data_IF_167056017150
#
_entry.id   IF_167056017150
#
_cell.length_a   1.000
_cell.length_b   1.000
_cell.length_c   1.000
_cell.angle_alpha   90.00
_cell.angle_beta   90.00
_cell.angle_gamma   90.00
#
_symmetry.space_group_name_H-M   'P 1'
#
loop_
_entity.id
_entity.type
_entity.pdbx_description
1 polymer ?
#
# COMPACT_ATOMS: atom_id res chain seq x y z
N UNK A 1 -73.36 -31.96 31.98
CA UNK A 1 -73.74 -30.37 32.00
C UNK A 1 -72.76 -29.57 32.85
N UNK A 2 -72.48 -28.83 32.23
CA UNK A 2 -71.43 -27.60 32.89
C UNK A 2 -70.36 -27.60 32.92
N UNK A 3 -69.50 -26.74 31.97
CA UNK A 3 -68.36 -26.32 31.99
C UNK A 3 -67.95 -25.53 33.52
N UNK A 4 -66.91 -25.63 34.25
CA UNK A 4 -65.81 -24.42 34.10
C UNK A 4 -64.69 -24.20 33.78
N UNK A 5 -64.62 -23.19 33.33
CA UNK A 5 -62.99 -22.43 32.47
C UNK A 5 -62.34 -21.85 33.95
N UNK A 6 -60.86 -22.02 33.66
CA UNK A 6 -59.85 -21.15 34.47
C UNK A 6 -58.62 -21.22 33.83
N UNK A 7 -58.11 -20.37 32.80
CA UNK A 7 -56.66 -19.95 32.74
C UNK A 7 -56.55 -18.88 33.91
N UNK A 8 -54.99 -18.97 34.73
CA UNK A 8 -54.20 -18.70 33.88
C UNK A 8 -53.14 -19.42 34.47
N UNK A 9 -51.74 -18.87 34.06
CA UNK A 9 -50.81 -18.29 34.44
C UNK A 9 -49.21 -18.33 33.07
N UNK A 10 -49.41 -17.62 31.82
CA UNK A 10 -47.85 -17.03 31.19
C UNK A 10 -46.51 -17.65 32.20
N UNK A 11 -45.93 -18.36 32.02
CA UNK A 11 -44.40 -18.05 32.38
C UNK A 11 -43.76 -17.94 31.21
N UNK A 12 -43.46 -16.48 30.61
CA UNK A 12 -42.60 -16.49 29.48
C UNK A 12 -41.04 -16.46 30.33
N UNK A 13 -40.18 -17.47 29.74
CA UNK A 13 -39.12 -17.62 29.86
C UNK A 13 -37.78 -16.98 28.42
N UNK A 14 -37.89 -15.81 29.13
CA UNK A 14 -37.07 -15.11 27.99
C UNK A 14 -35.72 -15.75 28.09
N UNK A 15 -34.91 -16.12 27.15
CA UNK A 15 -33.68 -16.62 27.14
C UNK A 15 -32.85 -15.29 26.45
N UNK A 16 -32.13 -14.82 27.76
CA UNK A 16 -31.43 -13.61 27.63
C UNK A 16 -30.01 -14.35 26.49
N UNK A 17 -30.16 -14.10 25.61
CA UNK A 17 -28.93 -14.04 24.67
C UNK A 17 -28.03 -13.12 24.88
N UNK A 18 -26.97 -13.53 25.63
CA UNK A 18 -25.57 -12.11 25.68
C UNK A 18 -25.06 -12.39 25.10
N UNK A 19 -25.29 -11.59 23.53
CA UNK A 19 -24.02 -11.13 22.71
C UNK A 19 -22.92 -10.74 22.97
N UNK A 20 -21.78 -11.37 23.40
CA UNK A 20 -20.59 -10.87 23.46
C UNK A 20 -20.37 -10.58 21.75
N UNK A 21 -20.32 -9.29 21.59
CA UNK A 21 -19.56 -8.54 20.76
C UNK A 21 -18.26 -8.47 21.01
N UNK A 22 -17.28 -9.06 20.62
CA UNK A 22 -15.80 -9.02 20.48
C UNK A 22 -15.53 -7.33 20.01
N UNK A 23 -15.56 -6.76 21.29
CA UNK A 23 -15.28 -5.23 20.86
C UNK A 23 -12.96 -5.29 20.30
N UNK A 24 -12.96 -5.57 18.85
CA UNK A 24 -11.66 -5.45 18.58
C UNK A 24 -11.13 -3.95 19.35
N UNK A 25 -10.31 -3.95 20.50
CA UNK A 25 -9.53 -2.83 20.60
C UNK A 25 -9.00 -2.27 19.63
N UNK A 26 -9.50 -1.18 19.03
CA UNK A 26 -8.40 -0.45 17.99
C UNK A 26 -7.59 0.34 18.93
N UNK A 27 -5.96 -0.08 18.34
CA UNK A 27 -4.98 0.06 19.51
C UNK A 27 -4.98 1.28 18.96
N UNK A 28 -4.68 2.69 19.55
CA UNK A 28 -3.98 4.02 19.37
C UNK A 28 -2.92 4.07 18.41
N UNK A 29 -3.40 4.91 17.44
CA UNK A 29 -2.54 5.54 16.19
C UNK A 29 -0.75 5.48 16.57
N UNK A 30 -0.15 5.58 16.55
CA UNK A 30 0.99 5.68 17.30
C UNK A 30 1.67 6.95 16.67
N UNK A 31 2.06 7.70 17.46
CA UNK A 31 2.71 9.22 16.96
C UNK A 31 4.01 8.77 15.29
N UNK A 32 3.49 9.36 14.55
CA UNK A 32 4.33 9.30 13.67
C UNK A 32 6.10 9.72 13.83
N UNK A 33 7.34 9.48 13.35
CA UNK A 33 8.27 10.15 13.44
C UNK A 33 8.66 11.22 13.10
N UNK A 34 9.36 11.81 13.93
CA UNK A 34 9.76 13.17 13.31
C UNK A 34 10.27 13.29 12.14
N UNK A 35 9.94 13.96 10.80
CA UNK A 35 10.30 13.77 9.90
C UNK A 35 11.21 14.92 9.24
N UNK A 36 11.87 15.15 8.57
CA UNK A 36 12.59 16.12 7.82
C UNK A 36 12.05 17.35 7.39
N UNK A 37 11.93 18.54 7.40
CA UNK A 37 11.61 19.30 6.35
C UNK A 37 11.04 19.24 4.80
N UNK A 38 9.59 18.93 4.56
CA UNK A 38 9.17 18.32 2.90
C UNK A 38 10.05 19.44 1.66
N UNK A 39 10.96 20.69 1.72
CA UNK A 39 11.68 21.44 1.15
C UNK A 39 12.71 20.85 1.07
N UNK A 40 13.73 20.27 2.12
CA UNK A 40 15.09 20.00 2.24
C UNK A 40 15.12 18.19 2.05
N UNK A 41 14.03 17.58 2.57
CA UNK A 41 13.72 16.25 2.58
C UNK A 41 14.68 15.22 1.61
N UNK A 42 15.71 14.78 1.24
CA UNK A 42 16.14 13.76 0.40
C UNK A 42 15.40 12.46 -0.33
N UNK A 43 14.57 12.33 0.66
CA UNK A 43 13.83 10.95 0.56
C UNK A 43 12.92 11.09 0.67
N UNK A 44 12.06 10.55 -0.29
CA UNK A 44 10.36 11.31 -0.72
C UNK A 44 9.55 10.18 -1.25
N UNK A 45 8.16 10.24 -1.09
CA UNK A 45 7.67 9.77 -2.27
C UNK A 45 7.83 10.30 -3.74
N UNK A 46 7.79 9.64 -4.50
CA UNK A 46 8.39 10.21 -5.86
C UNK A 46 9.95 9.85 -6.36
N UNK A 47 10.74 9.71 -5.54
CA UNK A 47 12.38 9.27 -6.00
C UNK A 47 12.47 8.35 -6.57
N UNK A 48 13.21 8.14 -7.44
CA UNK A 48 13.44 6.43 -8.17
C UNK A 48 13.97 6.06 -6.94
N UNK A 49 13.64 4.50 -7.31
CA UNK A 49 14.65 3.30 -7.05
C UNK A 49 15.33 2.52 -7.41
N UNK A 50 16.35 1.93 -7.65
CA UNK A 50 17.09 0.68 -8.55
C UNK A 50 17.39 -0.46 -7.78
N UNK A 51 16.65 -1.21 -8.58
CA UNK A 51 17.19 -2.73 -8.03
C UNK A 51 17.37 -3.88 -8.95
N UNK A 52 18.82 -3.77 -9.07
CA UNK A 52 19.20 -4.77 -10.73
C UNK A 52 19.22 -4.47 -11.93
N UNK A 53 19.46 -3.12 -11.91
CA UNK A 53 19.31 -2.27 -13.28
C UNK A 53 17.76 -2.03 -13.30
N UNK A 54 16.59 -2.41 -12.74
CA UNK A 54 15.31 -2.15 -12.94
C UNK A 54 15.01 -0.32 -12.46
N UNK A 55 14.49 0.35 -12.61
CA UNK A 55 13.99 1.51 -12.52
C UNK A 55 12.79 1.99 -11.87
N UNK A 56 12.53 2.48 -10.69
CA UNK A 56 10.96 2.27 -10.92
C UNK A 56 10.69 3.98 -10.04
N UNK A 57 9.09 4.41 -9.32
CA UNK A 57 9.39 5.45 -8.60
C UNK A 57 8.72 4.59 -7.49
N UNK A 58 9.58 5.43 -6.43
CA UNK A 58 8.78 5.18 -4.66
C UNK A 58 7.47 5.59 -5.07
N UNK A 59 6.84 4.68 -4.04
CA UNK A 59 5.53 5.46 -3.56
C UNK A 59 5.01 5.94 -2.09
N UNK A 60 4.76 5.36 -1.53
CA UNK A 60 4.43 6.15 0.18
C UNK A 60 5.86 5.21 1.16
N UNK A 61 5.91 6.51 1.96
CA UNK A 61 6.45 6.00 3.27
C UNK A 61 5.83 5.15 4.11
N UNK A 62 6.16 4.04 4.63
CA UNK A 62 5.51 3.35 5.32
C UNK A 62 6.80 3.28 7.51
N UNK A 63 6.20 2.99 8.26
CA UNK A 63 7.22 3.15 9.52
C UNK A 63 6.17 2.28 9.74
N UNK A 64 7.00 1.53 11.66
CA UNK A 64 6.01 0.57 12.22
C UNK A 64 6.90 1.24 13.69
N UNK A 65 7.31 0.73 14.63
CA UNK A 65 7.86 1.46 16.06
C UNK A 65 9.19 1.26 16.21
N UNK A 66 9.93 1.14 14.84
CA UNK A 66 11.42 0.85 14.88
C UNK A 66 12.22 0.99 14.02
N UNK A 67 11.46 1.12 12.29
CA UNK A 67 11.97 1.62 11.16
C UNK A 67 11.17 2.29 10.31
N UNK A 68 11.94 2.62 9.56
CA UNK A 68 11.03 3.64 8.11
C UNK A 68 11.01 2.77 6.66
N UNK A 69 10.49 2.48 6.23
CA UNK A 69 10.17 2.18 5.06
C UNK A 69 9.92 3.14 3.57
N UNK A 70 10.33 2.63 2.93
CA UNK A 70 9.90 2.94 1.09
C UNK A 70 9.46 2.54 0.68
N UNK A 71 8.03 2.23 0.14
CA UNK A 71 7.55 0.95 -0.80
C UNK A 71 8.17 1.19 -2.44
N UNK A 72 7.87 0.44 -3.08
CA UNK A 72 7.77 0.49 -4.60
C UNK A 72 6.85 -0.83 -4.88
N UNK A 73 6.50 -0.83 -6.56
CA UNK A 73 6.25 -2.01 -6.90
C UNK A 73 6.95 -3.33 -6.79
N UNK A 74 6.31 -4.48 -6.61
CA UNK A 74 6.80 -5.62 -6.14
C UNK A 74 7.43 -5.93 -7.23
N UNK A 75 6.96 -5.65 -8.74
CA UNK A 75 7.32 -6.28 -10.16
C UNK A 75 9.07 -5.14 -10.80
N UNK A 76 9.17 -4.26 -9.78
CA UNK A 76 10.50 -3.39 -9.71
C UNK A 76 11.80 -4.82 -9.70
N UNK A 77 11.25 -6.12 -8.92
CA UNK A 77 12.47 -6.94 -8.82
C UNK A 77 12.27 -7.77 -9.59
N UNK A 78 11.32 -8.06 -10.79
CA UNK A 78 11.64 -8.98 -11.43
C UNK A 78 12.06 -9.15 -12.21
N UNK A 79 12.81 -10.45 -12.74
CA UNK A 79 13.40 -10.99 -13.64
C UNK A 79 13.35 -11.18 -14.65
N UNK A 80 12.18 -11.04 -15.18
CA UNK A 80 11.26 -11.92 -16.13
C UNK A 80 10.84 -11.09 -17.39
N UNK A 81 10.58 -11.20 -18.61
CA UNK A 81 10.29 -10.47 -19.33
C UNK A 81 9.35 -9.34 -19.02
N UNK A 82 9.10 -8.26 -19.83
CA UNK A 82 8.35 -7.01 -19.15
C UNK A 82 6.57 -6.96 -19.65
N UNK A 83 6.36 -8.68 -20.36
CA UNK A 83 5.13 -8.87 -20.21
C UNK A 83 4.32 -10.12 -18.77
N UNK A 84 5.50 -10.22 -17.77
CA UNK A 84 5.65 -11.45 -16.62
C UNK A 84 5.37 -10.69 -16.02
N UNK A 85 4.00 -10.31 -15.48
CA UNK A 85 2.91 -9.32 -14.95
C UNK A 85 2.45 -10.07 -13.46
N UNK A 86 2.05 -11.66 -13.77
CA UNK A 86 1.48 -12.39 -12.67
C UNK A 86 2.55 -12.58 -11.63
N UNK A 87 2.11 -12.28 -10.43
CA UNK A 87 3.01 -12.23 -9.43
C UNK A 87 3.10 -13.55 -8.57
N UNK A 88 2.48 -14.80 -8.82
CA UNK A 88 2.06 -16.08 -8.40
C UNK A 88 3.31 -16.81 -9.54
N UNK A 89 3.59 -16.63 -10.90
CA UNK A 89 4.76 -17.34 -11.82
C UNK A 89 5.49 -16.44 -12.27
N UNK A 90 5.67 -14.92 -11.79
CA UNK A 90 6.81 -14.60 -12.66
C UNK A 90 7.91 -14.49 -11.47
N UNK A 91 9.08 -14.80 -12.32
CA UNK A 91 10.26 -14.67 -11.29
C UNK A 91 10.65 -13.65 -10.91
N UNK A 92 11.06 -13.48 -9.36
CA UNK A 92 11.42 -12.21 -8.46
C UNK A 92 12.76 -12.53 -8.22
N UNK A 93 13.49 -11.29 -7.64
CA UNK A 93 14.62 -11.09 -6.84
C UNK A 93 14.09 -11.62 -5.23
N UNK A 94 15.05 -12.13 -4.49
CA UNK A 94 14.61 -12.45 -3.05
C UNK A 94 14.28 -11.63 -1.96
N UNK A 95 13.54 -11.49 -1.42
CA UNK A 95 13.86 -10.72 0.59
C UNK A 95 15.13 -10.63 0.83
N UNK A 96 15.82 -9.02 1.12
CA UNK A 96 17.29 -9.00 1.46
C UNK A 96 17.84 -8.59 0.27
N UNK A 97 16.90 -8.34 -1.03
CA UNK A 97 18.10 -7.45 -2.20
C UNK A 97 18.54 -6.36 -1.83
N UNK A 98 19.38 -5.71 -2.16
CA UNK A 98 19.37 -4.45 -1.64
C UNK A 98 18.78 -3.23 -2.95
N UNK A 99 18.53 -1.75 -2.29
CA UNK A 99 17.91 -1.37 -3.35
C UNK A 99 18.36 0.08 -2.84
N UNK A 100 19.12 0.51 -4.11
CA UNK A 100 19.36 1.95 -4.33
C UNK A 100 18.07 2.73 -3.94
N UNK A 101 17.93 3.74 -3.33
CA UNK A 101 16.78 4.78 -3.08
C UNK A 101 17.60 5.88 -3.64
N UNK A 102 16.85 7.21 -4.53
CA UNK A 102 17.76 8.07 -4.74
C UNK A 102 17.20 8.96 -3.54
N UNK A 103 18.62 9.94 -3.10
CA UNK A 103 18.27 11.25 -2.08
C UNK A 103 18.75 10.10 -0.67
N UNK A 104 19.29 8.62 -0.99
CA UNK A 104 19.50 8.22 0.52
C UNK A 104 21.12 8.05 0.47
N UNK A 105 22.49 8.14 1.60
CA UNK A 105 23.86 7.53 1.28
C UNK A 105 23.85 6.37 1.25
N UNK A 106 22.83 5.30 1.82
CA UNK A 106 23.21 3.89 1.49
C UNK A 106 22.02 3.21 0.87
N UNK A 107 22.24 1.95 0.33
CA UNK A 107 21.31 1.10 -0.40
C UNK A 107 20.48 0.60 0.91
N UNK A 108 18.95 0.96 0.61
CA UNK A 108 17.90 0.05 1.52
C UNK A 108 17.90 -1.12 1.20
N UNK A 109 16.84 -2.16 1.84
CA UNK A 109 17.08 -3.70 2.07
C UNK A 109 15.34 -4.09 1.22
N UNK A 110 15.09 -4.69 0.75
CA UNK A 110 13.97 -5.45 0.16
C UNK A 110 13.44 -6.11 1.71
N UNK A 111 12.62 -5.85 2.51
CA UNK A 111 12.26 -6.91 3.50
C UNK A 111 10.52 -7.63 3.00
N UNK A 112 9.74 -7.18 2.41
CA UNK A 112 8.87 -7.56 1.44
C UNK A 112 8.32 -7.47 0.37
N UNK A 113 8.30 -8.61 -0.20
CA UNK A 113 7.69 -8.17 -1.76
C UNK A 113 6.63 -9.05 -1.72
N UNK A 114 5.18 -8.99 -2.21
CA UNK A 114 3.90 -9.81 -2.61
C UNK A 114 4.27 -10.78 -3.48
N UNK A 115 5.15 -10.57 -4.40
CA UNK A 115 5.48 -11.90 -5.76
C UNK A 115 5.78 -12.87 -4.51
N UNK A 116 6.95 -12.57 -4.01
CA UNK A 116 8.06 -13.67 -3.32
C UNK A 116 6.63 -14.40 -1.88
N UNK A 117 5.90 -13.58 -0.99
CA UNK A 117 5.16 -14.34 -0.61
C UNK A 117 4.06 -15.07 -1.08
N UNK A 118 3.52 -14.03 -2.21
CA UNK A 118 2.40 -15.13 -3.02
C UNK A 118 2.77 -16.72 -3.45
N UNK A 119 4.17 -16.77 -4.03
CA UNK A 119 5.07 -17.63 -4.26
C UNK A 119 5.15 -18.45 -2.99
N UNK A 120 5.60 -18.15 -1.96
CA UNK A 120 5.77 -19.44 -0.89
C UNK A 120 4.65 -19.40 -0.35
N UNK A 121 3.45 -18.71 -0.26
CA UNK A 121 2.08 -19.53 -0.10
C UNK A 121 1.40 -19.98 -0.61
N UNK A 122 1.79 -20.36 -2.54
CA UNK A 122 1.47 -20.95 -3.25
C UNK A 122 -0.34 -20.66 -3.68
N UNK A 123 -0.55 -18.95 -3.55
CA UNK A 123 -1.60 -18.02 -3.92
C UNK A 123 -1.53 -18.85 -5.20
N UNK A 124 -3.03 -18.53 -5.17
CA UNK A 124 -4.07 -19.22 -6.77
C UNK A 124 -5.12 -18.36 -7.51
N UNK A 125 -5.64 -17.12 -5.97
CA UNK A 125 -6.62 -16.33 -6.54
C UNK A 125 -5.63 -15.94 -7.76
N UNK A 126 -6.79 -15.30 -8.96
CA UNK A 126 -6.25 -15.19 -10.31
C UNK A 126 -6.19 -13.40 -10.04
N UNK A 127 -6.97 -12.74 -9.10
CA UNK A 127 -6.94 -11.16 -8.73
C UNK A 127 -5.76 -10.66 -7.62
N UNK A 128 -5.39 -11.67 -6.71
CA UNK A 128 -4.76 -11.83 -6.39
C UNK A 128 -2.92 -11.49 -6.89
N UNK A 129 -3.10 -12.93 -7.73
CA UNK A 129 -1.75 -13.30 -8.47
C UNK A 129 -1.66 -11.78 -9.69
N UNK A 130 -2.84 -11.18 -9.86
CA UNK A 130 -2.43 -10.11 -11.62
C UNK A 130 -1.95 -8.89 -10.91
N UNK A 131 -2.56 -8.61 -9.52
CA UNK A 131 -2.66 -7.12 -8.89
C UNK A 131 -2.15 -7.06 -7.56
N UNK A 132 -2.20 -7.93 -6.83
CA UNK A 132 -0.59 -7.75 -5.42
C UNK A 132 0.61 -7.94 -5.71
N UNK A 133 0.96 -6.19 -5.89
CA UNK A 133 2.27 -5.70 -6.69
C UNK A 133 2.49 -4.53 -5.87
N UNK A 134 3.17 -5.04 -4.32
CA UNK A 134 3.77 -4.32 -3.19
C UNK A 134 5.07 -4.79 -2.55
N UNK A 135 6.05 -4.10 -2.90
CA UNK A 135 7.15 -4.24 -2.09
C UNK A 135 7.55 -2.95 -0.92
N UNK A 136 8.31 -3.25 -0.19
CA UNK A 136 8.83 -2.79 1.28
C UNK A 136 10.27 -2.68 1.04
N UNK A 137 10.78 -1.44 1.17
CA UNK A 137 12.03 -1.49 1.22
C UNK A 137 12.65 -0.48 2.18
N UNK A 138 12.95 -1.21 3.31
CA UNK A 138 13.83 -0.88 4.34
C UNK A 138 14.73 -0.07 4.29
N UNK A 139 14.54 1.17 4.85
CA UNK A 139 15.73 2.31 4.71
C UNK A 139 16.87 2.37 5.72
N UNK A 140 18.02 2.39 5.31
CA UNK A 140 18.78 2.40 6.66
C UNK A 140 19.26 3.34 7.71
N UNK A 141 19.01 3.66 8.43
CA UNK A 141 19.06 4.20 9.74
C UNK A 141 19.90 5.45 9.55
N UNK A 142 20.70 5.53 9.00
CA UNK A 142 21.55 6.37 8.79
C UNK A 142 20.65 7.92 7.71
N UNK A 143 19.65 7.11 7.33
CA UNK A 143 19.14 7.96 5.93
C UNK A 143 17.22 8.48 6.67
N UNK A 144 17.26 8.19 7.79
CA UNK A 144 16.22 8.28 7.89
C UNK A 144 15.50 9.67 8.50
N UNK A 145 16.83 10.29 9.15
CA UNK A 145 16.44 11.84 9.59
C UNK A 145 16.57 12.27 8.06
N UNK A 146 16.59 11.90 6.59
CA UNK A 146 16.56 13.08 5.29
C UNK A 146 14.59 12.77 5.05
N UNK A 147 14.02 11.80 5.53
CA UNK A 147 12.99 11.53 4.97
C UNK A 147 11.82 12.62 5.35
N UNK A 148 10.92 12.65 4.56
CA UNK A 148 9.84 13.12 4.37
C UNK A 148 8.84 12.60 3.94
N UNK A 149 7.47 12.23 4.40
CA UNK A 149 6.45 11.45 3.37
C UNK A 149 5.48 12.34 2.58
N UNK A 150 6.02 13.76 2.56
CA UNK A 150 5.18 14.41 1.60
C UNK A 150 5.60 14.15 0.10
N UNK A 151 3.86 13.65 -0.93
CA UNK A 151 4.02 13.64 -2.46
C UNK A 151 4.93 15.41 -2.97
N UNK A 152 6.01 15.25 -3.42
CA UNK A 152 6.07 16.44 -4.23
C UNK A 152 4.61 17.01 -5.04
N UNK A 153 4.75 18.45 -4.32
CA UNK A 153 3.67 19.38 -5.30
C UNK A 153 2.07 19.03 -4.40
N UNK A 154 2.24 17.96 -4.34
CA UNK A 154 0.95 17.96 -3.36
C UNK A 154 0.95 17.91 -2.09
N UNK A 155 1.74 17.51 -1.10
CA UNK A 155 1.96 17.10 0.22
C UNK A 155 1.60 15.78 0.37
N UNK A 156 0.73 15.46 1.71
CA UNK A 156 -0.07 14.12 2.20
C UNK A 156 1.38 13.10 2.23
N UNK A 157 0.72 12.00 2.08
CA UNK A 157 -1.03 11.67 2.84
C UNK A 157 -1.22 11.71 4.04
N UNK A 158 -2.92 12.07 4.08
CA UNK A 158 -2.98 12.58 5.10
C UNK A 158 -4.02 11.14 5.70
N UNK A 159 -3.73 10.03 5.17
CA UNK A 159 -4.91 9.25 5.26
C UNK A 159 -4.89 7.90 4.25
N UNK A 160 -5.59 6.96 4.74
CA UNK A 160 -5.61 5.98 3.77
C UNK A 160 -7.24 5.90 2.69
N UNK A 161 -7.50 5.77 1.86
CA UNK A 161 -8.67 5.42 1.43
C UNK A 161 -9.01 3.97 0.84
N UNK A 162 -10.34 3.38 1.32
CA UNK A 162 -10.55 2.20 0.51
C UNK A 162 -10.78 1.97 -0.73
N UNK A 163 -10.88 3.07 -1.02
CA UNK A 163 -10.63 2.94 -3.29
C UNK A 163 -11.37 4.34 -3.60
N UNK A 164 -11.22 4.36 -4.75
CA UNK A 164 -11.46 5.63 -5.24
C UNK A 164 -12.62 5.67 -6.50
N UNK A 165 -13.64 6.69 -6.48
CA UNK A 165 -15.03 6.54 -6.94
C UNK A 165 -14.90 6.93 -8.29
N UNK A 166 -15.96 6.75 -9.19
CA UNK A 166 -15.61 6.98 -10.68
C UNK A 166 -15.74 8.33 -11.17
N UNK A 167 -15.04 8.79 -11.72
CA UNK A 167 -14.80 10.32 -11.76
C UNK A 167 -14.02 11.33 -10.96
N UNK A 168 -13.81 10.67 -9.71
CA UNK A 168 -12.89 11.02 -8.60
C UNK A 168 -11.62 11.37 -9.25
N UNK A 169 -11.16 12.91 -8.93
CA UNK A 169 -10.15 13.48 -9.06
C UNK A 169 -8.75 12.48 -8.12
N UNK A 170 -8.09 12.74 -9.30
CA UNK A 170 -6.54 11.75 -8.31
C UNK A 170 -5.35 12.36 -8.83
N UNK A 171 -4.79 12.15 -8.29
CA UNK A 171 -2.71 13.25 -7.82
C UNK A 171 -2.06 11.90 -8.22
N UNK A 172 -1.24 12.03 -8.75
CA UNK A 172 0.04 11.18 -9.14
C UNK A 172 1.43 11.51 -9.16
N UNK A 173 2.62 11.42 -8.64
CA UNK A 173 3.91 12.03 -8.74
C UNK A 173 4.55 10.19 -9.55
N UNK A 174 5.29 10.41 -10.56
CA UNK A 174 5.98 9.79 -11.23
C UNK A 174 7.15 10.31 -11.66
N UNK A 175 8.44 9.43 -11.15
CA UNK A 175 9.32 9.72 -11.82
C UNK A 175 10.23 8.65 -12.68
N UNK A 176 10.98 9.10 -13.92
CA UNK A 176 11.72 7.99 -14.09
C UNK A 176 13.11 8.58 -14.97
N UNK A 177 14.28 7.76 -14.30
CA UNK A 177 15.73 8.46 -15.63
C UNK A 177 15.44 8.50 -17.26
N UNK A 178 14.25 8.09 -17.91
CA UNK A 178 14.28 8.92 -19.24
C UNK A 178 13.29 10.18 -19.29
N UNK A 179 13.26 10.70 -18.02
CA UNK A 179 12.62 11.90 -18.37
C UNK A 179 13.84 13.05 -18.11
N UNK A 180 14.14 13.71 -18.52
CA UNK A 180 15.12 14.82 -18.72
C UNK A 180 14.56 15.78 -17.48
N UNK A 181 13.58 16.13 -17.11
CA UNK A 181 12.73 17.47 -16.41
C UNK A 181 12.08 16.34 -15.29
N UNK A 182 11.48 17.26 -14.23
CA UNK A 182 10.81 16.74 -13.07
C UNK A 182 9.32 17.54 -13.70
N UNK A 183 9.45 18.79 -14.23
CA UNK A 183 8.65 19.41 -14.74
C UNK A 183 6.69 18.47 -15.08
N UNK A 184 7.36 17.62 -15.22
CA UNK A 184 5.89 16.71 -15.79
C UNK A 184 5.95 15.80 -15.22
N UNK A 185 6.39 15.68 -13.65
CA UNK A 185 6.10 14.43 -12.57
C UNK A 185 5.02 14.49 -11.85
N UNK A 186 4.35 15.84 -10.98
CA UNK A 186 2.99 15.72 -10.93
C UNK A 186 2.21 15.32 -12.21
N UNK A 187 1.15 14.10 -11.61
CA UNK A 187 0.00 13.87 -13.00
C UNK A 187 -1.12 14.51 -12.34
N UNK A 188 -2.37 14.77 -12.78
CA UNK A 188 -3.59 14.91 -11.81
C UNK A 188 -4.67 13.80 -13.21
N UNK A 189 -5.76 13.32 -12.87
CA UNK A 189 -6.30 12.36 -13.67
C UNK A 189 -7.84 12.44 -12.80
N UNK A 190 -8.56 11.27 -13.00
CA UNK A 190 -9.51 10.43 -12.77
C UNK A 190 -9.66 9.20 -13.08
N UNK A 191 -10.17 8.58 -11.59
CA UNK A 191 -10.81 7.28 -11.37
C UNK A 191 -11.61 6.65 -12.45
N UNK A 192 -11.48 5.67 -13.09
CA UNK A 192 -12.63 4.83 -13.29
C UNK A 192 -12.80 3.52 -12.77
N UNK A 193 -12.89 4.02 -11.71
CA UNK A 193 -13.31 3.16 -10.03
C UNK A 193 -12.59 1.92 -9.98
N UNK A 194 -12.63 1.44 -8.92
CA UNK A 194 -12.19 -0.21 -8.33
C UNK A 194 -12.75 -1.29 -9.28
N UNK A 195 -11.86 -1.84 -9.20
CA UNK A 195 -12.12 -2.93 -10.68
C UNK A 195 -11.50 -4.57 -10.01
N UNK A 196 -11.51 -6.01 -10.75
CA UNK A 196 -10.86 -7.04 -10.01
C UNK A 196 -11.32 -7.31 -8.82
N UNK A 197 -12.68 -7.14 -8.12
CA UNK A 197 -12.66 -7.59 -6.79
C UNK A 197 -11.57 -7.01 -6.06
N UNK A 198 -11.64 -5.50 -6.49
CA UNK A 198 -11.04 -3.94 -5.30
C UNK A 198 -9.61 -4.12 -5.34
N UNK A 199 -8.82 -4.92 -6.04
CA UNK A 199 -7.58 -5.30 -5.70
C UNK A 199 -6.77 -4.36 -6.80
N UNK A 200 -7.51 -3.46 -7.60
CA UNK A 200 -7.23 -2.15 -8.67
C UNK A 200 -8.04 -1.07 -8.44
N UNK A 201 -7.12 -0.15 -8.81
CA UNK A 201 -7.87 1.50 -9.00
C UNK A 201 -7.75 1.71 -10.39
N UNK A 202 -8.25 1.73 -11.39
CA UNK A 202 -7.87 2.18 -12.44
C UNK A 202 -8.18 3.83 -12.75
N UNK A 203 -7.16 4.53 -13.22
CA UNK A 203 -6.91 5.42 -13.49
C UNK A 203 -6.35 6.29 -14.39
N UNK A 204 -7.21 7.48 -15.38
CA UNK A 204 -7.30 8.11 -16.33
C UNK A 204 -6.27 9.47 -15.82
N UNK A 205 -4.96 9.44 -16.17
CA UNK A 205 -4.41 10.82 -16.25
C UNK A 205 -3.87 11.30 -17.39
N UNK A 206 -4.34 13.09 -17.07
CA UNK A 206 -3.77 13.75 -18.16
C UNK A 206 -2.48 13.55 -18.29
N UNK A 207 -1.65 12.88 -19.45
CA UNK A 207 -0.40 12.57 -19.68
C UNK A 207 0.24 14.21 -20.17
N UNK A 208 1.43 14.63 -19.43
CA UNK A 208 1.78 15.93 -20.53
C UNK A 208 2.59 15.29 -21.63
#
# INVERSE_FOLDING_TARGET
MRLFRVLPFAALLAAALVLFGGVSAIAPARSAPAWAPAATAAVHPGVQTFTQGAQCTANFIYYDSTNVYIGQAAHCSGTGGNTQTNGCTSPTLPVGTQVTVQGASRPGTMIYNSWVTMQSLGEQDANTCAYNDLALVKLDAADVGNVNPSVPHWGGPNGLAGGTGFLEQVYSYGNSELRPVSLLSPKTGVSLGSDSGGWQQTVYTLTP
#
